data_IF_308470945768
#
_entry.id   IF_308470945768
#
_cell.length_a   1.000
_cell.length_b   1.000
_cell.length_c   1.000
_cell.angle_alpha   90.00
_cell.angle_beta   90.00
_cell.angle_gamma   90.00
#
_symmetry.space_group_name_H-M   'P 1'
#
loop_
_entity.id
_entity.type
_entity.pdbx_description
1 polymer ?
#
# COMPACT_ATOMS: atom_id res chain seq x y z
N UNK A 1 10.50 -21.96 7.30
CA UNK A 1 9.49 -21.09 8.39
C UNK A 1 10.38 -19.74 8.03
N UNK A 2 9.52 -19.19 6.61
CA UNK A 2 9.96 -18.02 6.08
C UNK A 2 8.95 -17.26 5.50
N UNK A 3 7.69 -17.43 5.92
CA UNK A 3 6.09 -16.40 5.40
C UNK A 3 6.06 -15.69 5.74
N UNK A 4 6.07 -15.05 7.09
CA UNK A 4 5.24 -13.71 7.58
C UNK A 4 6.03 -12.56 7.31
N UNK A 5 7.19 -12.96 6.93
CA UNK A 5 8.16 -11.87 6.46
C UNK A 5 8.25 -11.14 4.98
N UNK A 6 7.51 -12.21 4.19
CA UNK A 6 7.41 -12.01 2.77
C UNK A 6 6.43 -10.91 1.87
N UNK A 7 6.45 -10.07 1.45
CA UNK A 7 5.75 -8.87 1.07
C UNK A 7 4.28 -9.09 0.41
N UNK A 8 5.01 -10.57 -0.69
CA UNK A 8 3.70 -11.24 -1.70
C UNK A 8 2.94 -12.18 -0.10
N UNK A 9 3.40 -12.66 0.42
CA UNK A 9 2.40 -13.34 1.52
C UNK A 9 1.41 -12.02 2.05
N UNK A 10 2.15 -11.09 2.47
CA UNK A 10 1.25 -10.14 3.40
C UNK A 10 0.40 -9.45 2.58
N UNK A 11 0.48 -9.12 1.18
CA UNK A 11 -0.55 -8.78 0.10
C UNK A 11 -1.46 -9.74 -0.01
N UNK A 12 -0.95 -10.48 -0.09
CA UNK A 12 -2.17 -12.07 -0.27
C UNK A 12 -3.41 -11.69 0.84
N UNK A 13 -2.47 -11.84 1.82
CA UNK A 13 -3.45 -12.17 3.01
C UNK A 13 -4.06 -10.55 3.16
N UNK A 14 -3.83 -9.55 2.82
CA UNK A 14 -4.45 -8.09 2.93
C UNK A 14 -5.61 -8.29 1.86
N UNK A 15 -5.54 -8.67 0.85
CA UNK A 15 -6.68 -9.06 -0.27
C UNK A 15 -7.15 -9.98 0.12
N UNK A 16 -7.24 -10.76 0.75
CA UNK A 16 -7.88 -11.84 1.25
C UNK A 16 -8.85 -11.51 2.33
N UNK A 17 -8.41 -10.30 3.57
CA UNK A 17 -8.73 -9.74 4.23
C UNK A 17 -9.78 -8.91 3.93
N UNK A 18 -9.40 -8.13 2.96
CA UNK A 18 -10.27 -6.77 2.41
C UNK A 18 -11.88 -7.84 1.96
N UNK A 19 -11.60 -9.19 1.17
CA UNK A 19 -12.51 -10.04 0.28
C UNK A 19 -13.68 -10.20 1.50
N UNK A 20 -12.65 -10.14 2.57
CA UNK A 20 -13.69 -10.71 4.58
C UNK A 20 -14.16 -9.26 4.58
N UNK A 21 -13.76 -8.61 4.66
CA UNK A 21 -14.40 -7.43 4.95
C UNK A 21 -15.22 -6.10 4.27
N UNK A 22 -15.01 -6.99 3.27
CA UNK A 22 -16.78 -6.84 2.04
C UNK A 22 -17.64 -7.49 2.05
N UNK A 23 -17.52 -9.03 3.00
CA UNK A 23 -18.63 -9.93 2.78
C UNK A 23 -19.08 -9.41 4.68
N UNK A 24 -18.30 -8.67 5.25
CA UNK A 24 -19.19 -8.45 6.73
C UNK A 24 -19.31 -7.39 6.30
N UNK A 25 -19.66 -6.07 5.64
CA UNK A 25 -19.75 -4.83 5.24
C UNK A 25 -18.80 -4.03 6.01
N UNK A 26 -18.18 -4.31 6.55
CA UNK A 26 -16.99 -3.51 7.46
C UNK A 26 -16.36 -2.45 6.56
N UNK A 27 -16.70 -0.88 6.87
CA UNK A 27 -16.50 -0.11 5.92
C UNK A 27 -14.96 0.58 5.96
N UNK A 28 -14.61 0.35 7.31
CA UNK A 28 -13.45 0.81 7.76
C UNK A 28 -12.42 -0.13 7.31
N UNK A 29 -12.54 -1.19 8.20
CA UNK A 29 -11.47 -2.40 7.40
C UNK A 29 -11.34 -2.56 5.83
N UNK A 30 -12.43 -2.03 4.75
CA UNK A 30 -12.65 -2.41 3.64
C UNK A 30 -11.51 -0.56 3.12
N UNK A 31 -11.94 0.68 3.83
CA UNK A 31 -11.40 1.89 3.66
C UNK A 31 -9.49 1.92 3.46
N UNK A 32 -9.52 0.91 4.85
CA UNK A 32 -8.16 0.95 5.43
C UNK A 32 -7.10 0.08 4.31
N UNK A 33 -7.65 -1.29 4.12
CA UNK A 33 -7.21 -2.20 3.14
C UNK A 33 -7.06 -1.66 1.79
N UNK A 34 -7.95 -1.26 1.15
CA UNK A 34 -7.84 -0.94 -0.12
C UNK A 34 -6.64 0.38 -0.35
N UNK A 35 -6.86 1.21 0.60
CA UNK A 35 -5.79 2.07 0.24
C UNK A 35 -4.62 1.52 0.71
N UNK A 36 -4.02 0.66 1.28
CA UNK A 36 -3.14 0.43 2.17
C UNK A 36 -2.48 -0.69 0.59
N UNK A 37 -3.50 -1.14 0.54
CA UNK A 37 -3.15 -2.32 -1.08
C UNK A 37 -2.59 -1.35 -2.10
N UNK A 38 -3.14 -0.18 -2.72
CA UNK A 38 -3.26 0.42 -3.52
C UNK A 38 -2.00 1.44 -3.17
N UNK A 39 -1.47 1.77 -1.76
CA UNK A 39 0.46 2.52 -1.85
C UNK A 39 0.90 1.38 -1.70
N UNK A 40 0.91 0.59 -1.79
CA UNK A 40 2.31 -0.66 -2.02
C UNK A 40 2.26 -0.94 -3.35
N UNK A 41 0.97 -1.06 -4.17
CA UNK A 41 0.73 -1.32 -5.68
C UNK A 41 1.59 -0.08 -6.52
N UNK A 42 1.20 0.96 -5.77
CA UNK A 42 2.02 2.52 -6.43
C UNK A 42 3.22 2.55 -6.24
N UNK A 43 3.83 1.87 -5.06
CA UNK A 43 5.47 2.14 -4.50
C UNK A 43 6.37 1.10 -5.81
N UNK A 44 5.54 0.08 -5.80
CA UNK A 44 6.11 -1.22 -6.61
C UNK A 44 6.38 -0.53 -8.41
N UNK A 45 5.34 0.03 -8.54
CA UNK A 45 5.45 0.75 -9.48
C UNK A 45 6.42 2.04 -10.12
N UNK A 46 6.38 3.10 -8.91
CA UNK A 46 7.67 4.48 -9.11
C UNK A 46 9.16 3.40 -8.81
N UNK A 47 9.55 2.46 -8.75
CA UNK A 47 10.76 2.56 -8.28
C UNK A 47 10.90 1.66 -9.90
N UNK A 48 9.94 0.86 -10.74
CA UNK A 48 10.10 0.72 -11.93
C UNK A 48 10.38 1.76 -12.82
N UNK A 49 9.65 2.99 -12.52
CA UNK A 49 10.13 4.46 -13.24
C UNK A 49 11.26 4.96 -13.24
N UNK A 50 11.68 4.78 -11.35
CA UNK A 50 12.82 5.52 -11.51
C UNK A 50 14.07 4.57 -12.34
N UNK A 51 13.88 3.14 -11.95
CA UNK A 51 15.30 2.73 -12.89
C UNK A 51 15.44 2.26 -14.34
N UNK A 52 13.90 2.54 -15.01
CA UNK A 52 13.80 2.73 -16.47
C UNK A 52 14.07 4.48 -17.06
N UNK A 53 14.19 5.37 -15.72
CA UNK A 53 14.75 6.29 -16.18
C UNK A 53 16.17 6.87 -15.81
N UNK A 54 16.62 6.14 -15.27
CA UNK A 54 18.26 6.17 -15.39
C UNK A 54 18.95 5.04 -16.28
N UNK A 55 18.28 3.86 -16.63
CA UNK A 55 18.59 3.45 -18.09
C UNK A 55 18.37 3.79 -19.04
N UNK A 56 17.53 4.87 -19.12
CA UNK A 56 16.74 5.56 -20.52
C UNK A 56 17.85 6.61 -20.69
N UNK A 57 19.15 6.96 -19.19
CA UNK A 57 20.15 7.75 -20.16
C UNK A 57 21.24 7.46 -20.66
N UNK A 58 20.98 5.86 -21.19
CA UNK A 58 21.79 5.56 -22.35
C UNK A 58 21.44 5.33 -23.68
N UNK A 59 20.58 6.23 -24.52
CA UNK A 59 20.80 6.11 -25.39
C UNK A 59 19.66 4.79 -26.43
N UNK A 60 19.01 5.33 -27.56
CA UNK A 60 18.50 4.93 -28.55
C UNK A 60 17.56 3.42 -29.05
N UNK A 61 16.44 4.56 -29.32
CA UNK A 61 15.70 3.85 -30.01
C UNK A 61 15.23 2.09 -30.38
N UNK A 62 14.11 2.41 -29.98
CA UNK A 62 12.93 0.91 -30.85
C UNK A 62 12.21 1.15 -30.79
N UNK A 63 10.69 1.26 -31.65
CA UNK A 63 9.50 0.80 -31.49
C UNK A 63 9.34 -0.86 -31.83
N UNK A 64 7.79 -1.11 -31.28
CA UNK A 64 7.30 -2.75 -31.72
C UNK A 64 7.44 -3.60 -30.71
N UNK A 65 6.32 -4.02 -30.63
CA UNK A 65 6.05 -5.14 -29.68
C UNK A 65 5.03 -5.29 -28.71
N UNK A 66 3.83 -5.30 -28.72
CA UNK A 66 2.83 -5.34 -27.58
C UNK A 66 3.09 -6.75 -27.14
N UNK A 67 2.97 -7.07 -25.82
CA UNK A 67 2.73 -8.74 -25.32
C UNK A 67 4.10 -9.44 -24.69
N UNK A 68 4.63 -8.31 -23.86
CA UNK A 68 5.33 -8.70 -22.31
C UNK A 68 6.15 -7.58 -21.34
N UNK A 69 5.40 -7.05 -21.64
CA UNK A 69 5.63 -5.92 -20.14
C UNK A 69 4.86 -6.54 -18.72
N UNK A 70 4.80 -7.84 -18.74
CA UNK A 70 5.45 -7.94 -17.55
C UNK A 70 6.71 -7.56 -17.11
N UNK A 71 7.63 -6.42 -16.97
CA UNK A 71 8.42 -5.70 -16.29
C UNK A 71 8.14 -6.25 -15.00
N UNK A 72 9.69 -7.33 -14.78
CA UNK A 72 9.34 -7.99 -13.52
C UNK A 72 9.95 -7.12 -12.64
N UNK A 73 8.26 -6.83 -11.61
CA UNK A 73 8.61 -6.07 -10.55
C UNK A 73 9.30 -6.49 -9.74
N UNK A 74 10.24 -5.49 -9.61
CA UNK A 74 11.50 -5.51 -8.52
C UNK A 74 10.19 -5.65 -7.59
N UNK A 75 10.25 -7.10 -6.27
CA UNK A 75 9.61 -6.82 -5.26
C UNK A 75 10.23 -6.20 -4.08
N UNK A 76 9.38 -5.30 -3.84
CA UNK A 76 9.76 -4.34 -2.50
C UNK A 76 10.35 -5.09 -1.09
N UNK A 77 11.36 -4.66 -0.46
CA UNK A 77 11.53 -5.32 0.21
C UNK A 77 10.63 -5.69 1.41
N UNK A 78 10.77 -6.76 2.42
CA UNK A 78 9.93 -6.60 3.67
C UNK A 78 10.13 -5.24 4.15
N UNK A 79 11.10 -4.66 4.30
CA UNK A 79 11.32 -3.03 5.36
C UNK A 79 10.66 -2.14 4.33
N UNK A 80 10.60 -1.85 3.06
CA UNK A 80 9.87 -0.96 2.17
C UNK A 80 8.06 -1.45 2.79
N UNK A 81 7.80 -2.23 2.63
CA UNK A 81 6.45 -2.46 2.82
C UNK A 81 6.54 -2.09 3.84
N UNK A 82 6.85 -2.35 4.83
CA UNK A 82 6.52 -1.81 6.71
C UNK A 82 6.75 -0.85 6.40
N UNK A 83 7.69 -0.03 5.47
CA UNK A 83 7.94 1.89 6.14
C UNK A 83 6.81 2.45 5.42
N UNK A 84 5.92 1.85 4.01
CA UNK A 84 5.11 2.31 3.14
C UNK A 84 3.36 2.10 4.21
N UNK A 85 3.31 0.94 5.16
CA UNK A 85 2.28 0.54 6.34
C UNK A 85 2.62 1.47 7.35
N UNK A 86 3.44 1.95 8.05
CA UNK A 86 3.81 3.08 9.17
C UNK A 86 3.55 4.25 8.08
N UNK A 87 4.03 4.71 7.64
CA UNK A 87 3.28 6.02 7.08
C UNK A 87 2.27 6.20 6.66
N UNK A 88 1.23 5.01 6.28
CA UNK A 88 0.20 5.36 6.02
C UNK A 88 -0.99 5.08 7.53
N UNK A 89 -0.37 4.67 8.53
CA UNK A 89 -0.72 4.63 9.93
C UNK A 89 -0.75 6.10 10.55
N UNK A 90 0.88 6.32 10.08
CA UNK A 90 1.18 8.03 10.83
C UNK A 90 0.11 8.91 10.11
N UNK A 91 0.19 9.04 8.67
CA UNK A 91 -0.53 9.90 8.10
C UNK A 91 -2.58 9.79 8.31
N UNK A 92 -2.83 8.83 9.11
CA UNK A 92 -4.34 8.71 9.45
C UNK A 92 -4.15 9.37 10.92
N UNK A 93 -3.05 9.24 11.51
CA UNK A 93 -2.98 9.47 12.98
C UNK A 93 -2.77 11.24 13.23
N UNK A 94 -2.28 12.06 12.23
CA UNK A 94 -2.18 13.10 12.25
C UNK A 94 -3.03 13.88 11.14
N UNK A 95 -3.53 13.12 10.41
CA UNK A 95 -5.11 13.54 10.06
C UNK A 95 -6.44 13.28 11.31
N UNK A 96 -6.16 12.66 11.93
CA UNK A 96 -7.25 12.46 13.09
C UNK A 96 -7.23 13.44 14.74
N UNK A 97 -5.77 13.50 14.21
CA UNK A 97 -5.42 14.99 15.24
C UNK A 97 -6.19 15.65 14.61
N UNK A 98 -5.97 16.45 13.20
CA UNK A 98 -6.39 17.64 12.43
C UNK A 98 -7.97 17.59 12.58
N UNK A 99 -8.52 16.46 12.83
CA UNK A 99 -10.00 16.39 12.95
C UNK A 99 -10.68 17.20 14.38
N UNK A 100 -9.70 16.03 15.27
CA UNK A 100 -10.55 16.73 16.61
C UNK A 100 -9.87 17.76 16.79
N UNK A 101 -8.64 19.00 16.00
CA UNK A 101 -9.00 20.67 16.79
C UNK A 101 -9.87 20.94 15.69
N UNK A 102 -10.54 20.55 14.73
CA UNK A 102 -11.60 20.86 14.17
C UNK A 102 -13.02 20.45 14.79
N UNK A 103 -13.53 20.03 15.99
CA UNK A 103 -14.48 19.29 16.56
C UNK A 103 -15.15 18.36 16.13
N UNK A 104 -14.05 17.34 14.86
CA UNK A 104 -15.31 16.22 14.07
C UNK A 104 -14.99 15.13 14.83
N UNK A 105 -14.94 14.97 15.89
CA UNK A 105 -14.45 13.44 16.98
C UNK A 105 -15.04 12.11 16.11
N UNK A 106 -16.02 12.00 15.62
CA UNK A 106 -16.54 11.04 14.36
C UNK A 106 -15.49 10.73 13.64
N UNK A 107 -15.11 11.48 12.43
CA UNK A 107 -14.02 11.11 11.45
C UNK A 107 -12.77 11.03 12.37
N UNK A 108 -12.05 11.69 13.28
CA UNK A 108 -11.00 11.27 13.99
C UNK A 108 -11.03 9.32 14.31
N UNK A 109 -12.46 9.52 15.00
CA UNK A 109 -12.39 8.08 16.05
C UNK A 109 -12.55 6.95 14.78
N UNK A 110 -12.99 6.92 13.75
CA UNK A 110 -12.81 6.55 12.52
C UNK A 110 -11.55 6.41 11.52
N UNK A 111 -10.62 7.39 11.52
CA UNK A 111 -9.08 7.57 10.92
C UNK A 111 -8.38 6.73 11.64
N UNK A 112 -8.38 6.72 13.18
CA UNK A 112 -7.87 5.86 14.36
C UNK A 112 -8.12 4.51 14.11
N UNK A 113 -9.53 4.10 13.69
CA UNK A 113 -9.82 2.93 13.48
C UNK A 113 -9.20 2.50 12.51
N UNK A 114 -8.94 2.88 10.89
CA UNK A 114 -8.63 2.52 9.92
C UNK A 114 -6.99 2.24 10.33
N UNK A 115 -6.10 3.42 10.91
CA UNK A 115 -4.79 3.22 11.47
C UNK A 115 -4.97 2.05 12.55
N UNK A 116 -5.78 1.52 12.68
CA UNK A 116 -5.65 0.52 14.10
C UNK A 116 -5.71 -0.79 13.00
N UNK A 117 -6.51 -0.87 11.93
CA UNK A 117 -7.06 -2.21 10.94
C UNK A 117 -5.21 -2.13 10.45
N UNK A 118 -4.83 -1.07 9.73
CA UNK A 118 -3.25 -1.44 9.06
C UNK A 118 -2.26 -1.73 9.94
N UNK A 119 -2.20 -1.33 11.62
CA UNK A 119 -1.36 -1.68 12.43
C UNK A 119 -1.16 -3.33 12.51
N UNK A 120 -2.35 -4.11 12.44
CA UNK A 120 -2.48 -5.61 12.30
C UNK A 120 -1.72 -5.66 11.34
N UNK A 121 -0.91 -5.76 10.36
CA UNK A 121 -0.22 -6.13 9.48
C UNK A 121 1.53 -5.58 9.55
N UNK A 122 1.55 -5.18 11.08
CA UNK A 122 3.35 -5.22 11.43
C UNK A 122 3.41 -5.92 12.01
#
# INVERSE_FOLDING_TARGET
MTSTHDPHVLRTTMRTDLTAAMKARDSVAVSALRTAIAAIDNAESVDDTAQTTLDNTHIAGATSGLGSAEAARKALSPADVRAILRAQIDDRAAEAERYDTLGQAQAAARLREEAAVIAGYL
#
